data_IF_017107204252
#
_entry.id   IF_017107204252
#
_cell.length_a   1.000
_cell.length_b   1.000
_cell.length_c   1.000
_cell.angle_alpha   90.00
_cell.angle_beta   90.00
_cell.angle_gamma   90.00
#
_symmetry.space_group_name_H-M   'P 1'
#
loop_
_entity.id
_entity.type
_entity.pdbx_description
1 polymer ?
#
# COMPACT_ATOMS: atom_id res chain seq x y z
N UNK A 1 -7.27 1.74 23.36
CA UNK A 1 -7.66 1.97 21.60
C UNK A 1 -9.14 1.56 21.85
N UNK A 2 -9.73 2.66 20.77
CA UNK A 2 -11.05 1.80 20.68
C UNK A 2 -10.97 0.67 19.71
N UNK A 3 -12.18 0.12 19.36
CA UNK A 3 -12.68 -1.09 18.77
C UNK A 3 -12.41 -0.70 17.34
N UNK A 4 -13.10 0.38 16.69
CA UNK A 4 -12.94 0.93 15.51
C UNK A 4 -11.38 1.16 15.00
N UNK A 5 -10.72 1.76 16.02
CA UNK A 5 -9.32 1.89 15.41
C UNK A 5 -8.31 0.32 14.94
N UNK A 6 -8.72 -0.85 16.37
CA UNK A 6 -8.07 -1.98 16.23
C UNK A 6 -8.83 -2.70 14.57
N UNK A 7 -10.11 -2.53 14.54
CA UNK A 7 -10.48 -3.08 13.28
C UNK A 7 -9.82 -2.51 12.07
N UNK A 8 -9.83 -1.10 12.12
CA UNK A 8 -9.14 -0.33 10.97
C UNK A 8 -7.64 -0.52 10.26
N UNK A 9 -7.14 -0.84 11.50
CA UNK A 9 -5.10 -0.93 11.36
C UNK A 9 -5.34 -2.76 10.87
N UNK A 10 -6.37 -3.82 11.15
CA UNK A 10 -6.33 -4.76 10.92
C UNK A 10 -6.73 -5.66 9.76
N UNK A 11 -7.85 -4.34 9.14
CA UNK A 11 -9.02 -4.76 7.60
C UNK A 11 -7.51 -4.92 6.91
N UNK A 12 -6.94 -4.14 6.35
CA UNK A 12 -5.29 -4.25 5.44
C UNK A 12 -4.51 -5.44 5.80
N UNK A 13 -4.40 -6.00 6.87
CA UNK A 13 -3.56 -7.51 6.99
C UNK A 13 -4.30 -8.21 6.58
N UNK A 14 -5.66 -8.17 7.18
CA UNK A 14 -6.21 -9.30 6.45
C UNK A 14 -6.27 -9.59 5.34
N UNK A 15 -6.90 -8.44 4.50
CA UNK A 15 -6.32 -8.57 3.41
C UNK A 15 -5.57 -9.50 2.35
N UNK A 16 -4.27 -8.74 3.29
CA UNK A 16 -2.95 -9.26 2.26
C UNK A 16 -2.64 -10.97 3.19
N UNK A 17 -3.34 -11.49 4.05
CA UNK A 17 -3.51 -13.04 4.93
C UNK A 17 -4.35 -13.36 4.13
N UNK A 18 -5.47 -12.68 3.32
CA UNK A 18 -6.15 -13.61 2.75
C UNK A 18 -5.92 -14.34 1.13
N UNK A 19 -4.94 -13.48 0.79
CA UNK A 19 -4.65 -13.25 -0.66
C UNK A 19 -3.47 -14.39 -0.47
N UNK A 20 -3.11 -14.46 0.78
CA UNK A 20 -1.26 -15.29 1.12
C UNK A 20 -2.52 -16.56 1.14
N UNK A 21 -3.68 -16.43 1.51
CA UNK A 21 -4.34 -18.47 1.93
C UNK A 21 -5.05 -18.83 0.45
N UNK A 22 -4.67 -18.40 -0.75
CA UNK A 22 -5.22 -18.40 -1.93
C UNK A 22 -4.17 -19.85 -2.25
N UNK A 23 -3.10 -19.81 -1.45
CA UNK A 23 -1.96 -21.18 -1.31
C UNK A 23 -2.59 -22.60 -1.25
N UNK A 24 -3.57 -22.48 -0.02
CA UNK A 24 -4.58 -23.79 0.06
C UNK A 24 -5.22 -24.46 -0.92
N UNK A 25 -5.59 -23.57 -1.76
CA UNK A 25 -6.79 -23.85 -2.92
C UNK A 25 -6.25 -23.61 -4.00
N UNK A 26 -5.08 -22.91 -4.39
CA UNK A 26 -4.79 -22.86 -5.83
C UNK A 26 -3.42 -24.24 -5.79
N UNK A 27 -3.24 -24.65 -6.92
CA UNK A 27 -2.21 -25.61 -7.15
C UNK A 27 -0.94 -24.89 -8.23
N UNK A 28 -1.02 -23.61 -8.65
CA UNK A 28 -0.50 -23.59 -9.60
C UNK A 28 0.04 -22.22 -9.87
N UNK A 29 0.99 -21.21 -10.22
CA UNK A 29 0.77 -19.62 -10.40
C UNK A 29 -0.38 -19.00 -11.11
N UNK A 30 -0.27 -17.77 -10.73
CA UNK A 30 -1.58 -16.71 -11.68
C UNK A 30 -0.90 -16.94 -13.13
N UNK A 31 -1.94 -16.69 -13.89
CA UNK A 31 -1.52 -16.44 -14.98
C UNK A 31 -1.51 -15.33 -15.42
N UNK A 32 -0.39 -14.88 -16.10
CA UNK A 32 -0.10 -13.65 -16.29
C UNK A 32 -1.10 -12.53 -16.78
N UNK A 33 -2.02 -12.99 -17.16
CA UNK A 33 -2.89 -11.88 -17.64
C UNK A 33 -4.32 -11.63 -16.31
N UNK A 34 -4.23 -12.72 -15.78
CA UNK A 34 -4.50 -12.07 -14.22
C UNK A 34 -3.98 -11.54 -12.81
N UNK A 35 -2.76 -11.92 -13.22
CA UNK A 35 -1.83 -11.51 -12.36
C UNK A 35 -1.65 -9.66 -12.99
N UNK A 36 -1.36 -9.02 -14.52
CA UNK A 36 -1.65 -7.73 -14.53
C UNK A 36 -2.77 -7.21 -14.64
N UNK A 37 -3.78 -7.87 -14.61
CA UNK A 37 -4.98 -7.69 -13.73
C UNK A 37 -5.29 -7.01 -12.76
N UNK A 38 -5.07 -8.10 -12.03
CA UNK A 38 -4.84 -7.57 -10.24
C UNK A 38 -4.02 -6.17 -9.96
N UNK A 39 -3.01 -6.29 -10.50
CA UNK A 39 -1.38 -5.39 -10.44
C UNK A 39 -2.08 -4.32 -10.86
N UNK A 40 -3.21 -4.21 -12.32
CA UNK A 40 -3.45 -2.94 -12.81
C UNK A 40 -4.54 -2.49 -11.62
N UNK A 41 -5.37 -3.66 -11.51
CA UNK A 41 -6.87 -2.88 -10.22
C UNK A 41 -6.03 -2.52 -8.83
N UNK A 42 -4.94 -2.93 -8.52
CA UNK A 42 -4.09 -2.60 -6.82
C UNK A 42 -3.79 -1.03 -7.43
N UNK A 43 -2.66 -0.84 -8.26
CA UNK A 43 -2.55 0.30 -8.82
C UNK A 43 -3.40 1.36 -8.98
N UNK A 44 -4.60 1.59 -9.79
CA UNK A 44 -5.98 2.17 -9.52
C UNK A 44 -6.46 2.54 -8.49
N UNK A 45 -6.64 1.12 -7.36
CA UNK A 45 -7.09 1.56 -5.47
C UNK A 45 -5.96 2.85 -4.94
N UNK A 46 -4.34 2.37 -5.34
CA UNK A 46 -3.80 3.08 -4.65
C UNK A 46 -3.44 4.55 -5.27
N UNK A 47 -4.10 4.98 -6.38
CA UNK A 47 -4.05 6.43 -6.90
C UNK A 47 -5.01 7.02 -6.60
N UNK A 48 -6.19 6.40 -6.17
CA UNK A 48 -7.71 7.10 -6.05
C UNK A 48 -7.19 7.27 -4.73
N UNK A 49 -6.89 6.28 -3.49
CA UNK A 49 -6.75 6.52 -2.02
C UNK A 49 -5.51 7.70 -2.00
N UNK A 50 -4.74 7.82 -2.69
CA UNK A 50 -3.95 8.50 -2.36
C UNK A 50 -4.38 10.21 -2.85
N UNK A 51 -5.10 10.43 -3.63
CA UNK A 51 -5.58 11.18 -3.92
C UNK A 51 -6.57 12.02 -3.09
N UNK A 52 -7.82 10.78 -3.01
CA UNK A 52 -8.93 11.10 -2.04
C UNK A 52 -8.70 11.31 -0.95
N UNK A 53 -8.05 9.77 -0.37
CA UNK A 53 -7.98 9.88 1.32
C UNK A 53 -6.40 10.68 2.23
N UNK A 54 -6.15 10.74 1.10
CA UNK A 54 -4.58 11.65 1.49
C UNK A 54 -4.11 12.88 1.14
N UNK A 55 -4.10 13.57 -0.50
CA UNK A 55 -3.83 15.11 -0.75
C UNK A 55 -4.77 15.59 -0.65
N UNK A 56 -6.00 15.57 -0.74
CA UNK A 56 -7.35 16.34 -1.02
C UNK A 56 -7.32 16.62 1.04
N UNK A 57 -7.27 15.46 1.84
CA UNK A 57 -7.25 16.15 3.49
C UNK A 57 -6.27 16.87 3.64
N UNK A 58 -4.88 16.67 3.15
CA UNK A 58 -4.17 17.45 3.39
C UNK A 58 -3.66 18.92 3.20
N UNK A 59 -4.40 18.98 2.21
CA UNK A 59 -4.48 20.45 1.66
C UNK A 59 -5.82 21.14 2.65
N UNK A 60 -7.01 20.61 2.96
CA UNK A 60 -7.79 21.23 3.28
C UNK A 60 -7.39 20.93 5.22
N UNK A 61 -6.62 20.63 5.81
CA UNK A 61 -5.37 21.09 6.94
C UNK A 61 -4.99 22.04 6.79
N UNK A 62 -4.38 22.67 5.64
CA UNK A 62 -3.71 23.59 5.36
C UNK A 62 -4.20 25.03 4.85
N UNK A 63 -6.29 24.82 4.62
CA UNK A 63 -6.74 25.90 4.44
C UNK A 63 -6.52 27.11 4.79
N UNK A 64 -5.84 27.57 6.02
CA UNK A 64 -5.61 28.82 6.87
C UNK A 64 -4.34 29.40 5.96
N UNK A 65 -3.44 28.65 5.19
CA UNK A 65 -2.28 28.99 4.50
C UNK A 65 -3.45 29.88 3.32
N UNK A 66 -4.08 29.77 2.90
CA UNK A 66 -5.05 30.17 1.78
C UNK A 66 -4.28 29.97 0.24
N UNK A 67 -3.88 30.56 -0.88
CA UNK A 67 -3.05 30.18 -1.60
C UNK A 67 -2.04 29.36 -1.92
N UNK A 68 -1.36 29.54 -0.79
CA UNK A 68 -0.05 28.83 -0.39
C UNK A 68 -0.51 26.89 0.11
N UNK A 69 -1.73 26.56 0.78
CA UNK A 69 -2.81 25.16 1.16
C UNK A 69 -1.59 24.21 0.59
N UNK A 70 -1.27 24.06 -0.84
CA UNK A 70 -0.62 22.86 -1.58
C UNK A 70 0.66 23.13 -1.33
N UNK A 71 1.58 24.11 -0.22
CA UNK A 71 3.10 23.36 0.08
C UNK A 71 3.38 22.78 0.80
N UNK A 72 2.48 22.27 1.84
CA UNK A 72 2.62 20.99 2.85
C UNK A 72 2.24 19.69 2.10
N UNK A 73 1.47 19.87 0.80
CA UNK A 73 1.26 18.39 0.11
C UNK A 73 2.36 18.34 -0.46
N UNK A 74 2.73 19.28 -1.16
CA UNK A 74 4.14 19.39 -2.36
C UNK A 74 4.98 18.77 -1.58
N UNK A 75 5.74 19.07 -0.57
CA UNK A 75 6.45 19.25 0.24
C UNK A 75 6.69 17.73 0.76
N UNK A 76 5.30 17.35 1.73
CA UNK A 76 5.31 15.98 1.89
C UNK A 76 5.84 14.89 0.81
N UNK A 77 4.84 15.03 0.14
CA UNK A 77 5.13 14.09 -1.19
C UNK A 77 5.96 14.01 -1.65
N UNK A 78 7.13 15.43 -1.90
CA UNK A 78 8.38 14.89 -2.72
C UNK A 78 9.46 14.27 -1.48
N UNK A 79 8.91 14.32 0.02
CA UNK A 79 9.85 13.47 0.94
C UNK A 79 9.85 11.98 0.70
N UNK A 80 8.02 11.90 0.73
CA UNK A 80 7.50 10.44 0.43
C UNK A 80 8.66 9.42 -0.29
N UNK A 81 8.32 10.06 -1.50
CA UNK A 81 9.02 9.71 -2.89
C UNK A 81 10.45 9.43 -2.39
N UNK A 82 11.30 10.60 -2.03
CA UNK A 82 12.82 10.21 -1.95
C UNK A 82 12.65 9.47 -0.42
N UNK A 83 11.98 9.04 0.51
CA UNK A 83 12.07 8.79 1.74
C UNK A 83 11.55 6.53 0.95
N UNK A 84 10.94 6.51 -0.43
CA UNK A 84 10.72 5.59 -0.60
C UNK A 84 11.76 4.88 -1.95
N UNK A 85 12.48 5.84 -2.39
CA UNK A 85 14.04 6.00 -3.55
C UNK A 85 14.89 5.35 -2.67
N UNK A 86 15.00 6.04 -1.19
CA UNK A 86 16.43 5.75 -0.29
C UNK A 86 15.77 4.37 0.10
N UNK A 87 15.10 3.64 0.97
CA UNK A 87 14.39 2.32 0.81
C UNK A 87 15.45 1.40 0.36
N UNK A 88 14.58 1.77 -1.01
CA UNK A 88 14.57 0.66 -2.33
C UNK A 88 16.24 0.59 -2.60
N UNK A 89 16.97 1.88 -2.48
CA UNK A 89 18.40 1.84 -2.75
C UNK A 89 19.19 1.08 -1.23
N UNK A 90 18.81 1.07 -0.51
CA UNK A 90 19.38 0.57 1.10
C UNK A 90 18.81 -0.62 1.49
N UNK A 91 18.18 -0.89 1.06
CA UNK A 91 17.37 -2.21 1.52
C UNK A 91 17.25 -3.55 0.18
N UNK A 92 18.06 -4.70 0.46
CA UNK A 92 18.18 -5.56 -0.79
C UNK A 92 17.00 -5.93 -0.80
N UNK A 93 16.18 -6.41 -1.87
CA UNK A 93 15.07 -7.01 -2.07
C UNK A 93 15.34 -6.97 -3.95
N UNK A 94 13.80 -8.38 -4.60
CA UNK A 94 13.84 -8.62 -5.59
C UNK A 94 12.40 -8.22 -6.17
N UNK A 95 12.39 -8.20 -6.96
CA UNK A 95 10.91 -7.55 -7.99
C UNK A 95 10.48 -9.07 -8.46
N UNK A 96 9.40 -9.59 -8.65
CA UNK A 96 8.79 -10.73 -9.23
C UNK A 96 9.07 -10.74 -10.79
N UNK A 97 9.66 -11.59 -11.14
CA UNK A 97 10.18 -12.00 -12.31
C UNK A 97 11.24 -11.51 -12.97
N UNK A 98 12.06 -10.35 -11.96
CA UNK A 98 13.17 -9.95 -12.31
C UNK A 98 14.70 -11.02 -11.41
N UNK A 99 15.56 -10.90 -12.29
CA UNK A 99 16.85 -11.81 -12.08
C UNK A 99 18.03 -11.47 -11.49
N UNK A 100 17.83 -10.05 -11.54
CA UNK A 100 18.67 -8.40 -10.72
C UNK A 100 18.17 -8.25 -9.50
N UNK A 101 19.20 -8.30 -8.39
CA UNK A 101 18.49 -7.79 -6.85
C UNK A 101 18.71 -6.28 -6.91
N UNK A 102 17.71 -5.40 -6.33
CA UNK A 102 17.72 -3.88 -6.01
C UNK A 102 18.69 -4.19 -4.92
N UNK A 103 19.17 -2.84 -4.67
CA UNK A 103 19.80 -2.80 -3.35
C UNK A 103 21.43 -2.91 -3.17
N UNK A 104 21.86 -3.22 -2.31
CA UNK A 104 23.03 -3.76 -1.72
C UNK A 104 23.22 -5.39 -1.96
N UNK A 105 24.33 -5.68 -3.01
CA UNK A 105 24.64 -7.22 -2.80
C UNK A 105 24.59 -8.12 -1.42
N UNK A 106 24.10 -8.77 -1.20
CA UNK A 106 24.24 -9.43 -0.35
C UNK A 106 24.21 -11.27 -0.77
N UNK A 107 24.01 -11.62 0.35
CA UNK A 107 23.72 -13.72 0.06
C UNK A 107 22.76 -13.46 0.47
N UNK A 108 21.19 -12.88 0.40
CA UNK A 108 19.67 -13.22 0.78
C UNK A 108 19.44 -14.10 -0.04
N UNK A 109 18.40 -15.29 0.73
CA UNK A 109 17.71 -16.57 -0.22
C UNK A 109 16.75 -15.66 -1.25
N UNK A 110 16.38 -15.92 -2.32
CA UNK A 110 15.19 -15.45 -3.11
C UNK A 110 14.05 -15.24 -2.51
N UNK A 111 13.56 -15.77 -1.47
CA UNK A 111 12.41 -15.80 -0.98
C UNK A 111 12.36 -14.62 -0.25
N UNK A 112 13.69 -14.38 0.66
CA UNK A 112 13.67 -13.30 1.37
C UNK A 112 13.69 -11.78 0.98
N UNK A 113 14.35 -12.24 -0.34
CA UNK A 113 14.21 -10.85 -1.25
C UNK A 113 13.11 -10.29 -1.74
N UNK A 114 12.44 -11.58 -2.16
CA UNK A 114 10.96 -11.54 -2.36
C UNK A 114 9.72 -10.76 -1.50
N UNK A 115 9.55 -11.36 -0.29
CA UNK A 115 9.21 -10.66 0.98
C UNK A 115 9.91 -9.58 1.35
N UNK A 116 11.00 -9.16 1.16
CA UNK A 116 11.23 -7.74 1.51
C UNK A 116 10.71 -6.95 0.70
N UNK A 117 10.71 -6.72 -0.65
CA UNK A 117 10.12 -6.36 -1.68
C UNK A 117 8.58 -5.67 -1.49
N UNK A 118 7.82 -6.63 -1.31
CA UNK A 118 6.43 -6.61 -0.34
C UNK A 118 6.49 -5.34 0.80
N UNK A 119 7.29 -5.56 1.86
CA UNK A 119 7.61 -5.31 3.48
C UNK A 119 7.72 -3.89 2.51
N UNK A 120 8.17 -3.36 1.53
CA UNK A 120 8.31 -1.86 1.46
C UNK A 120 7.32 -1.32 1.43
N UNK A 121 6.59 -1.74 0.18
CA UNK A 121 5.83 -1.30 -0.27
C UNK A 121 4.39 -1.44 1.07
N UNK A 122 4.46 -2.08 1.68
CA UNK A 122 3.47 -1.77 3.14
C UNK A 122 3.31 -0.99 4.03
N UNK A 123 4.96 -0.34 4.06
CA UNK A 123 5.22 0.52 4.39
C UNK A 123 4.40 1.66 5.05
N UNK A 124 4.53 2.44 3.49
CA UNK A 124 3.59 3.40 3.43
C UNK A 124 2.37 3.15 3.62
N UNK A 125 1.74 2.12 3.47
CA UNK A 125 0.12 1.57 3.56
C UNK A 125 -0.05 1.66 5.03
N UNK A 126 0.49 0.97 5.93
CA UNK A 126 0.57 1.18 7.46
C UNK A 126 0.49 2.34 7.73
N UNK A 127 1.60 3.45 7.51
CA UNK A 127 1.27 4.53 7.79
C UNK A 127 0.76 5.51 7.54
N UNK A 128 -0.13 5.42 6.08
CA UNK A 128 -1.01 5.85 5.55
C UNK A 128 -2.71 5.86 6.47
N UNK A 129 -2.83 4.53 7.00
CA UNK A 129 -3.40 3.74 7.94
C UNK A 129 -3.74 4.75 9.39
N UNK A 130 -2.56 4.60 9.82
CA UNK A 130 -2.08 5.19 10.85
C UNK A 130 -1.78 6.79 11.25
N UNK A 131 -1.47 7.44 9.90
CA UNK A 131 -1.75 9.75 10.21
C UNK A 131 -3.63 9.17 9.85
N UNK A 132 -3.79 8.71 8.96
CA UNK A 132 -5.42 9.04 8.49
C UNK A 132 -6.18 8.95 10.46
N UNK A 133 -6.09 7.44 10.78
CA UNK A 133 -6.87 6.90 12.36
C UNK A 133 -6.27 7.86 12.85
N UNK A 134 -5.05 8.62 13.32
CA UNK A 134 -4.61 9.92 14.37
C UNK A 134 -5.28 10.96 13.84
N UNK A 135 -5.12 11.44 12.86
CA UNK A 135 -6.06 12.53 12.91
C UNK A 135 -7.31 12.78 12.92
N UNK A 136 -8.63 11.47 12.71
CA UNK A 136 -9.64 11.35 12.61
C UNK A 136 -9.69 11.37 14.48
N UNK A 137 -9.15 11.03 15.12
CA UNK A 137 -8.83 10.66 16.77
C UNK A 137 -8.52 11.97 17.42
N UNK A 138 -7.74 12.76 17.39
CA UNK A 138 -7.44 14.38 17.20
C UNK A 138 -8.89 14.82 16.89
N UNK A 139 -9.85 14.80 16.06
CA UNK A 139 -11.08 15.61 15.69
C UNK A 139 -10.70 16.63 14.19
N UNK A 140 -9.73 16.06 13.99
CA UNK A 140 -9.10 16.91 12.74
C UNK A 140 -10.43 17.03 11.32
N UNK A 141 -10.93 18.07 11.28
CA UNK A 141 -11.50 18.52 10.28
C UNK A 141 -11.52 17.84 8.77
N UNK A 142 -12.28 17.73 7.51
CA UNK A 142 -12.15 15.86 6.87
C UNK A 142 -11.61 15.19 6.89
N UNK A 143 -11.19 14.67 8.45
CA UNK A 143 -11.02 13.28 8.54
C UNK A 143 -11.75 12.88 9.21
N UNK A 144 -12.52 12.08 8.64
CA UNK A 144 -13.68 11.57 9.18
C UNK A 144 -13.68 9.81 10.12
N UNK A 145 -14.23 9.08 10.43
CA UNK A 145 -14.80 7.35 10.41
C UNK A 145 -14.83 6.74 9.71
N UNK A 146 -15.53 6.80 8.98
CA UNK A 146 -15.71 6.57 7.82
C UNK A 146 -14.94 6.32 6.66
N UNK A 147 -14.54 7.92 6.19
CA UNK A 147 -13.34 7.91 5.57
C UNK A 147 -12.36 7.35 5.66
N UNK A 148 -11.77 6.87 7.30
CA UNK A 148 -10.44 6.47 7.23
C UNK A 148 -11.02 4.71 7.07
N UNK A 149 -11.85 4.33 7.08
CA UNK A 149 -12.66 2.90 7.13
C UNK A 149 -12.62 3.12 5.62
N UNK A 150 -13.21 3.53 4.93
CA UNK A 150 -12.82 3.43 3.43
C UNK A 150 -11.22 3.24 3.20
N UNK A 151 -10.89 4.02 3.76
CA UNK A 151 -8.89 3.37 3.42
C UNK A 151 -8.80 2.39 3.57
N UNK A 152 -9.28 1.93 4.55
CA UNK A 152 -8.70 0.43 5.27
C UNK A 152 -8.96 -0.45 4.43
N UNK A 153 -10.33 -0.56 3.77
CA UNK A 153 -11.21 -1.47 3.17
C UNK A 153 -10.53 -1.28 1.71
N UNK A 154 -10.23 0.12 1.42
CA UNK A 154 -9.48 0.38 -0.03
C UNK A 154 -7.99 -0.23 0.43
N UNK A 155 -6.89 -0.23 0.70
CA UNK A 155 -6.07 -1.35 0.95
C UNK A 155 -6.28 -2.80 1.20
N UNK A 156 -7.47 -2.78 2.14
CA UNK A 156 -7.63 -4.75 2.29
C UNK A 156 -7.56 -5.19 0.62
N UNK A 157 -8.51 -4.35 0.22
CA UNK A 157 -8.68 -5.23 -1.29
C UNK A 157 -7.15 -4.85 -2.05
N UNK A 158 -6.70 -4.24 -2.48
CA UNK A 158 -5.48 -4.24 -3.09
C UNK A 158 -4.28 -4.76 -2.67
N UNK A 159 -4.45 -5.29 -1.27
CA UNK A 159 -3.44 -6.40 -0.56
C UNK A 159 -3.71 -7.59 -0.65
N UNK A 160 -4.98 -8.13 -1.59
CA UNK A 160 -5.31 -9.15 -1.59
C UNK A 160 -4.59 -9.78 -2.66
N UNK A 161 -4.29 -9.48 -3.70
CA UNK A 161 -3.68 -9.80 -4.88
C UNK A 161 -2.45 -9.92 -4.04
N UNK A 162 -1.54 -8.76 -3.42
CA UNK A 162 -0.61 -8.75 -3.37
C UNK A 162 0.00 -9.86 -2.18
N UNK A 163 -0.63 -10.42 -1.43
CA UNK A 163 -0.57 -11.48 -0.51
C UNK A 163 -0.58 -12.99 -1.42
N UNK A 164 -1.04 -13.08 -2.19
CA UNK A 164 -1.38 -14.34 -3.61
C UNK A 164 -0.15 -13.91 -4.61
N UNK A 165 0.30 -12.78 -4.94
CA UNK A 165 1.18 -12.85 -5.88
C UNK A 165 2.65 -13.00 -4.73
N UNK A 166 3.03 -13.07 -3.40
CA UNK A 166 3.78 -13.82 -2.61
C UNK A 166 3.49 -15.13 -2.55
N UNK A 167 2.70 -15.57 -1.88
CA UNK A 167 2.52 -16.57 -1.21
C UNK A 167 2.77 -17.93 -2.89
N UNK A 168 2.07 -18.06 -3.89
CA UNK A 168 1.87 -18.72 -5.18
C UNK A 168 2.93 -19.08 -5.47
N UNK A 169 3.40 -18.39 -6.12
CA UNK A 169 5.13 -18.60 -6.66
C UNK A 169 5.89 -19.32 -5.57
N UNK A 170 6.04 -18.80 -4.46
CA UNK A 170 6.99 -19.59 -3.46
C UNK A 170 6.57 -20.96 -3.08
N UNK A 171 5.29 -21.23 -3.32
CA UNK A 171 4.68 -22.91 -3.49
C UNK A 171 5.03 -23.37 -4.98
N UNK A 172 4.79 -22.86 -5.92
CA UNK A 172 5.35 -23.18 -7.39
C UNK A 172 6.71 -23.75 -7.12
N UNK A 173 7.70 -22.99 -6.38
CA UNK A 173 9.13 -23.05 -6.62
C UNK A 173 9.48 -24.16 -5.50
N UNK A 174 8.00 -25.04 -5.21
CA UNK A 174 8.55 -25.99 -4.01
C UNK A 174 8.15 -25.80 -2.86
N UNK A 175 8.16 -24.74 -2.17
CA UNK A 175 7.64 -24.42 -1.04
C UNK A 175 6.48 -25.00 -0.32
N UNK A 176 6.24 -25.46 1.66
CA UNK A 176 5.41 -25.95 2.03
C UNK A 176 4.20 -25.21 1.66
N UNK A 177 3.13 -24.97 1.45
CA UNK A 177 1.80 -24.50 1.28
C UNK A 177 1.82 -23.53 2.50
N UNK A 178 1.77 -24.38 3.88
CA UNK A 178 2.27 -23.56 5.22
C UNK A 178 3.03 -22.85 5.11
N UNK A 179 4.27 -22.74 4.89
CA UNK A 179 5.05 -21.72 4.87
C UNK A 179 5.31 -20.97 3.78
N UNK A 180 5.04 -20.99 2.88
CA UNK A 180 4.54 -19.61 1.38
C UNK A 180 3.09 -19.22 1.78
N UNK A 181 2.24 -19.85 2.77
CA UNK A 181 1.28 -18.68 3.65
C UNK A 181 1.59 -17.93 4.19
N UNK A 182 2.40 -18.39 5.36
CA UNK A 182 3.22 -17.20 6.16
C UNK A 182 3.90 -16.62 5.96
N UNK A 183 4.79 -17.03 4.58
CA UNK A 183 5.31 -15.58 4.01
C UNK A 183 5.06 -14.30 3.66
N UNK A 184 3.59 -14.91 2.92
CA UNK A 184 3.05 -13.90 2.62
C UNK A 184 2.17 -13.12 3.53
N UNK A 185 1.89 -14.15 5.00
CA UNK A 185 1.48 -13.19 5.78
C UNK A 185 2.08 -12.38 6.67
N UNK A 186 3.09 -12.91 6.80
CA UNK A 186 4.27 -11.44 7.25
C UNK A 186 4.70 -10.76 5.95
N UNK A 187 5.01 -11.25 4.92
CA UNK A 187 4.64 -9.15 4.16
C UNK A 187 4.09 -8.47 4.31
N UNK A 188 2.45 -8.72 5.43
CA UNK A 188 1.65 -7.95 5.80
C UNK A 188 1.85 -7.11 6.68
N UNK A 189 2.73 -8.07 7.67
CA UNK A 189 2.65 -7.72 9.23
C UNK A 189 3.07 -6.19 9.76
N UNK A 190 3.77 -5.80 8.80
CA UNK A 190 4.65 -4.39 8.56
C UNK A 190 3.00 -3.50 8.89
N UNK A 191 1.95 -3.58 8.30
CA UNK A 191 0.90 -2.58 8.05
C UNK A 191 0.54 -1.91 9.29
N UNK A 192 0.13 -3.13 10.38
CA UNK A 192 -0.71 -2.75 11.32
C UNK A 192 0.89 -2.33 12.40
N UNK A 193 1.54 -2.99 12.64
CA UNK A 193 3.13 -2.13 12.95
C UNK A 193 2.58 -0.77 12.83
N UNK A 194 3.44 -0.61 11.23
CA UNK A 194 3.04 1.50 10.92
C UNK A 194 2.51 2.03 11.01
N UNK A 195 1.32 1.24 11.45
CA UNK A 195 -0.34 1.99 11.56
C UNK A 195 0.05 2.37 13.12
N UNK A 196 0.52 0.88 13.97
CA UNK A 196 -0.29 1.35 15.30
C UNK A 196 1.33 2.03 16.37
N UNK A 197 2.46 2.19 15.61
CA UNK A 197 3.56 3.14 15.72
C UNK A 197 2.93 4.76 15.35
N UNK A 198 2.27 5.03 14.04
CA UNK A 198 1.78 6.27 13.60
C UNK A 198 0.79 6.51 14.69
N UNK A 199 0.27 5.79 15.19
CA UNK A 199 -1.09 6.38 16.02
C UNK A 199 -0.72 7.06 17.59
N UNK A 200 0.21 5.80 18.22
CA UNK A 200 1.39 5.97 19.24
C UNK A 200 2.37 7.16 19.10
N UNK A 201 2.78 7.42 17.73
CA UNK A 201 3.68 9.03 17.94
C UNK A 201 2.48 10.16 17.52
N UNK A 202 1.21 10.04 17.32
CA UNK A 202 0.06 11.25 17.32
C UNK A 202 0.15 12.18 18.06
N UNK A 203 0.57 12.58 19.25
CA UNK A 203 0.81 13.55 20.11
C UNK A 203 1.73 14.36 19.30
N UNK A 204 2.65 14.03 18.50
CA UNK A 204 4.50 14.51 17.71
C UNK A 204 3.63 14.60 16.50
N UNK A 205 3.10 14.10 16.04
CA UNK A 205 2.92 13.89 14.53
C UNK A 205 2.09 14.83 14.24
N UNK A 206 0.70 15.22 15.14
CA UNK A 206 -0.36 16.11 14.47
C UNK A 206 0.12 17.56 14.29
N UNK A 207 1.07 18.77 14.86
CA UNK A 207 1.47 19.76 13.98
C UNK A 207 1.84 19.60 13.01
N UNK A 208 2.32 18.29 12.09
CA UNK A 208 2.59 18.18 11.12
C UNK A 208 1.77 17.43 9.70
N UNK A 209 0.42 17.02 10.54
CA UNK A 209 -0.85 16.09 9.67
C UNK A 209 -0.41 16.37 8.24
N UNK A 210 -0.91 17.29 7.81
CA UNK A 210 -0.74 17.73 6.37
C UNK A 210 0.52 17.31 5.22
N UNK A 211 2.11 17.21 6.07
CA UNK A 211 2.81 16.93 5.67
C UNK A 211 3.11 15.24 5.41
N UNK A 212 2.38 14.41 6.67
CA UNK A 212 2.36 13.37 6.46
C UNK A 212 1.36 12.55 6.02
N UNK A 213 0.26 13.08 5.89
CA UNK A 213 -0.92 12.65 4.91
C UNK A 213 0.11 12.63 3.44
N UNK A 214 0.67 13.77 2.76
CA UNK A 214 1.08 13.75 0.95
C UNK A 214 2.43 12.76 1.66
N UNK A 215 3.12 13.23 2.16
CA UNK A 215 4.33 11.73 2.72
C UNK A 215 3.83 10.56 2.39
N UNK A 216 2.55 10.23 2.99
CA UNK A 216 2.35 8.59 2.95
C UNK A 216 1.35 8.45 1.09
N UNK A 217 0.85 9.84 0.51
CA UNK A 217 0.82 9.67 -0.70
C UNK A 217 1.89 9.51 -1.51
N UNK A 218 2.77 10.30 -1.31
CA UNK A 218 4.11 10.48 -2.38
C UNK A 218 4.67 8.93 -2.65
N UNK A 219 4.75 8.49 -1.43
CA UNK A 219 5.64 7.10 -1.19
C UNK A 219 4.57 6.06 -1.79
N UNK A 220 3.22 5.77 -1.55
CA UNK A 220 2.60 4.83 -2.20
C UNK A 220 2.36 5.51 -3.90
N UNK A 221 2.36 6.59 -4.51
CA UNK A 221 3.06 7.11 -5.81
C UNK A 221 4.29 6.84 -6.24
N UNK A 222 4.85 6.68 -5.60
CA UNK A 222 6.56 5.95 -5.72
C UNK A 222 6.20 4.25 -6.52
N UNK A 223 5.30 3.74 -5.18
CA UNK A 223 5.29 2.10 -5.74
C UNK A 223 4.51 2.07 -6.68
N UNK A 224 3.19 2.46 -6.95
CA UNK A 224 2.20 2.64 -8.10
C UNK A 224 3.64 2.95 -9.82
N UNK A 225 4.30 3.66 -9.52
CA UNK A 225 4.91 4.14 -10.97
C UNK A 225 6.12 3.49 -10.98
N UNK A 226 6.90 2.54 -9.94
CA UNK A 226 8.08 2.15 -9.94
C UNK A 226 7.76 0.56 -10.24
N UNK A 227 6.69 0.48 -9.65
CA UNK A 227 6.61 -1.29 -9.72
C UNK A 227 5.15 -1.58 -10.48
N UNK A 228 4.11 -1.01 -9.48
CA UNK A 228 2.75 -1.53 -10.35
C UNK A 228 3.03 -1.45 -11.51
N UNK A 229 2.59 -0.22 -12.22
CA UNK A 229 2.95 -0.18 -13.58
C UNK A 229 3.85 -0.70 -14.76
N UNK A 230 4.89 -0.72 -14.08
CA UNK A 230 5.76 -1.50 -15.33
C UNK A 230 4.98 -3.25 -15.38
N UNK A 231 4.93 -3.96 -13.98
CA UNK A 231 4.40 -4.94 -13.90
C UNK A 231 3.10 -5.02 -14.77
N UNK A 232 1.84 -4.55 -14.48
CA UNK A 232 0.85 -4.45 -15.02
C UNK A 232 0.74 -4.35 -16.28
N UNK A 233 1.92 -3.81 -17.49
CA UNK A 233 2.47 -3.81 -18.69
C UNK A 233 3.42 -4.82 -19.11
N UNK A 234 3.80 -6.04 -18.77
CA UNK A 234 4.99 -6.57 -18.56
C UNK A 234 4.49 -7.61 -19.77
N UNK A 235 4.97 -7.97 -21.09
CA UNK A 235 5.20 -8.88 -21.59
C UNK A 235 4.42 -8.60 -22.64
N UNK A 236 3.38 -9.48 -23.42
CA UNK A 236 2.55 -9.14 -25.08
C UNK A 236 1.80 -7.97 -24.38
N UNK A 237 1.50 -6.36 -25.33
CA UNK A 237 0.36 -5.80 -25.04
C UNK A 237 -0.71 -6.28 -24.87
N UNK A 238 -1.36 -5.73 -23.89
CA UNK A 238 -2.86 -5.85 -23.09
C UNK A 238 -3.31 -4.98 -22.59
N UNK A 239 -4.75 -4.49 -23.39
CA UNK A 239 -5.61 -3.29 -22.67
C UNK A 239 -6.37 -3.79 -20.61
N UNK A 240 -5.52 -5.53 -20.83
CA UNK A 240 -6.26 -5.64 -18.89
C UNK A 240 -5.99 -4.87 -17.85
N UNK A 241 -4.30 -4.65 -17.89
CA UNK A 241 -3.81 -3.79 -16.91
C UNK A 241 -4.71 -2.66 -16.49
N UNK A 242 -4.65 -2.19 -17.98
CA UNK A 242 -5.05 -0.81 -17.90
C UNK A 242 -6.98 -0.42 -17.74
N UNK A 243 -7.63 -1.49 -17.97
CA UNK A 243 -9.32 -1.12 -17.64
C UNK A 243 -8.81 -1.95 -16.33
N UNK A 244 -8.23 -2.60 -15.75
CA UNK A 244 -8.76 -2.60 -14.27
C UNK A 244 -8.19 -1.98 -13.12
N UNK A 245 -6.95 -1.57 -13.65
CA UNK A 245 -6.77 0.08 -13.11
C UNK A 245 -7.83 0.97 -13.10
N UNK A 246 -8.53 1.53 -14.51
CA UNK A 246 -9.64 2.26 -14.37
C UNK A 246 -10.66 1.92 -13.25
N UNK A 247 -10.98 0.56 -13.38
CA UNK A 247 -12.23 -0.09 -12.51
C UNK A 247 -11.52 -0.09 -11.01
N UNK A 248 -10.16 0.12 -10.35
CA UNK A 248 -9.85 -0.12 -9.13
C UNK A 248 -9.82 1.61 -8.87
N UNK A 249 -9.84 2.22 -9.82
CA UNK A 249 -9.63 3.91 -9.47
C UNK A 249 -11.19 4.21 -9.31
N UNK A 250 -11.89 3.94 -9.86
CA UNK A 250 -13.00 4.14 -9.76
C UNK A 250 -13.34 3.65 -8.81
N UNK A 251 -13.97 2.25 -8.37
CA UNK A 251 -14.24 1.42 -7.04
C UNK A 251 -13.79 2.61 -5.80
N UNK A 252 -12.26 2.69 -5.79
CA UNK A 252 -11.66 3.55 -4.62
C UNK A 252 -12.38 5.22 -4.39
N UNK A 253 -12.33 5.99 -5.54
CA UNK A 253 -12.86 7.30 -5.71
C UNK A 253 -14.21 6.73 -5.34
N UNK A 254 -14.76 5.89 -5.68
CA UNK A 254 -16.48 5.96 -5.55
C UNK A 254 -16.34 5.91 -3.44
N UNK A 255 -15.85 4.71 -3.33
CA UNK A 255 -15.81 4.20 -1.81
C UNK A 255 -15.49 5.52 -1.48
N UNK A 256 -14.53 5.98 -1.38
CA UNK A 256 -13.79 7.58 -0.72
C UNK A 256 -15.04 8.65 -0.53
N UNK A 257 -15.54 9.11 -1.77
CA UNK A 257 -16.74 9.84 -1.86
C UNK A 257 -18.25 9.64 -1.47
N UNK A 258 -18.35 8.05 -1.66
CA UNK A 258 -19.93 7.91 -0.93
C UNK A 258 -19.41 7.75 0.57
N UNK A 259 -18.87 7.09 1.33
CA UNK A 259 -18.14 7.14 2.94
C UNK A 259 -17.65 8.43 3.44
N UNK A 260 -16.81 9.30 3.10
CA UNK A 260 -15.78 10.60 2.99
C UNK A 260 -16.76 11.13 3.49
#
# INVERSE_FOLDING_TARGET
>A
MSIEVIQGILIPFAGTSLGAACVFFMRRTLRPMVQRALTGFAAGVMVAASIWSLLIPAMEQAENMGKLAFLPAVIGFWIGVLFLLVLDRVIPHLHMGSSEAEGPSVSLQRTTMLVLAVVLHNIPEGMAVGVVYAGWLAGNSGLTWMGAMALSIGIAIQNFPEGAIISLPLRAEGMGKGKSFVCGVLSGAVEPIGAWITILAAAHILPWLPYLLSFAAGAMMYVVVEELIPEMSEGQHSNVGTLLFAVGFTLMMTLDVALG
#
